data_IF_569599328389
#
_entry.id   IF_569599328389
#
_cell.length_a   1.000
_cell.length_b   1.000
_cell.length_c   1.000
_cell.angle_alpha   90.00
_cell.angle_beta   90.00
_cell.angle_gamma   90.00
#
_symmetry.space_group_name_H-M   'P 1'
#
loop_
_entity.id
_entity.type
_entity.pdbx_description
1 polymer ?
#
# COMPACT_ATOMS: atom_id res chain seq x y z
N UNK A 1 -6.60 -11.99 7.50
CA UNK A 1 -5.67 -11.50 6.17
C UNK A 1 -4.28 -11.95 6.97
N UNK A 2 -3.41 -12.91 5.95
CA UNK A 2 -2.20 -12.66 6.10
C UNK A 2 -1.24 -11.74 5.99
N UNK A 3 -0.64 -11.51 6.81
CA UNK A 3 0.63 -10.39 6.94
C UNK A 3 1.51 -10.44 6.91
N UNK A 4 2.80 -9.28 6.79
CA UNK A 4 4.41 -9.56 6.45
C UNK A 4 4.97 -8.32 7.34
N UNK A 5 5.54 -8.42 8.52
CA UNK A 5 6.26 -7.08 8.51
C UNK A 5 6.82 -6.71 7.83
N UNK A 6 6.81 -5.40 7.73
CA UNK A 6 7.98 -4.80 6.79
C UNK A 6 9.51 -5.04 7.95
N UNK A 7 9.56 -4.51 8.97
CA UNK A 7 10.44 -4.33 10.15
C UNK A 7 11.32 -5.79 10.00
N UNK A 8 10.55 -7.24 9.93
CA UNK A 8 11.18 -8.46 9.86
C UNK A 8 11.85 -8.12 8.30
N UNK A 9 10.85 -8.22 7.43
CA UNK A 9 11.91 -8.06 5.93
C UNK A 9 13.03 -7.24 5.50
N UNK A 10 12.78 -6.50 6.48
CA UNK A 10 14.49 -5.25 5.98
C UNK A 10 15.31 -5.95 7.31
N UNK A 11 14.79 -6.27 8.37
CA UNK A 11 15.83 -7.29 9.20
C UNK A 11 16.15 -8.33 8.56
N UNK A 12 15.74 -8.76 7.66
CA UNK A 12 16.56 -9.96 6.97
C UNK A 12 17.45 -9.34 6.07
N UNK A 13 17.49 -8.04 6.20
CA UNK A 13 18.02 -7.59 4.25
C UNK A 13 19.73 -6.90 5.20
N UNK A 14 20.17 -8.23 4.95
CA UNK A 14 21.50 -7.30 5.90
C UNK A 14 22.68 -7.57 5.25
N UNK A 15 22.80 -7.48 4.18
CA UNK A 15 23.79 -8.31 3.24
C UNK A 15 23.58 -6.52 2.46
N UNK A 16 24.76 -6.58 1.20
CA UNK A 16 25.05 -5.18 1.04
C UNK A 16 24.04 -5.36 -0.85
N UNK A 17 23.93 -6.45 -1.02
CA UNK A 17 23.43 -7.31 -2.02
C UNK A 17 22.46 -8.29 -1.05
N UNK A 18 20.69 -8.23 -1.71
CA UNK A 18 20.31 -9.20 -1.10
C UNK A 18 19.45 -9.48 -2.14
N UNK A 19 19.86 -10.97 -2.48
CA UNK A 19 18.84 -11.66 -3.11
C UNK A 19 17.67 -12.16 -2.68
N UNK A 20 16.57 -12.38 -3.71
CA UNK A 20 15.33 -12.53 -2.94
C UNK A 20 15.18 -14.32 -2.45
N UNK A 21 15.86 -15.15 -3.25
CA UNK A 21 15.95 -16.39 -2.41
C UNK A 21 16.42 -16.53 -1.25
N UNK A 22 17.21 -15.61 -1.02
CA UNK A 22 17.80 -15.53 0.29
C UNK A 22 17.70 -15.10 1.59
N UNK A 23 16.05 -13.86 1.17
CA UNK A 23 15.57 -13.21 1.95
C UNK A 23 14.04 -14.08 2.47
N UNK A 24 13.76 -15.08 1.14
CA UNK A 24 12.94 -16.54 1.39
C UNK A 24 13.11 -17.46 2.21
N UNK A 25 14.55 -17.45 2.34
CA UNK A 25 15.50 -18.75 3.22
C UNK A 25 15.64 -18.35 4.66
N UNK A 26 15.59 -16.81 5.09
CA UNK A 26 15.45 -16.33 6.32
C UNK A 26 14.66 -15.91 6.98
N UNK A 27 13.87 -15.19 5.94
CA UNK A 27 12.43 -14.72 6.60
C UNK A 27 11.43 -15.80 6.50
N UNK A 28 11.27 -15.96 8.00
CA UNK A 28 10.50 -17.13 8.66
C UNK A 28 8.90 -16.30 9.43
N UNK A 29 8.28 -16.98 9.35
CA UNK A 29 7.53 -16.57 10.54
C UNK A 29 7.07 -16.76 12.01
N UNK A 30 6.14 -16.40 12.52
CA UNK A 30 6.43 -16.22 14.18
C UNK A 30 6.30 -17.97 14.77
N UNK A 31 6.08 -18.60 13.58
CA UNK A 31 6.28 -20.11 14.04
C UNK A 31 7.70 -20.80 13.63
N UNK A 32 8.43 -19.54 12.94
CA UNK A 32 9.25 -20.24 12.25
C UNK A 32 9.32 -21.30 10.73
N UNK A 33 8.19 -20.88 10.06
CA UNK A 33 7.99 -21.53 8.97
C UNK A 33 8.03 -20.46 7.88
N UNK A 34 8.64 -21.00 6.63
CA UNK A 34 8.81 -20.30 5.41
C UNK A 34 7.33 -19.77 4.57
N UNK A 35 7.46 -18.36 4.53
CA UNK A 35 6.67 -17.97 3.23
C UNK A 35 6.42 -18.40 2.20
N UNK A 36 5.76 -18.21 1.22
CA UNK A 36 5.80 -18.58 0.13
C UNK A 36 6.44 -17.94 -0.83
N UNK A 37 7.15 -18.00 -1.89
CA UNK A 37 7.95 -17.57 -2.65
C UNK A 37 7.47 -16.16 -3.56
N UNK A 38 6.32 -16.58 -3.75
CA UNK A 38 5.08 -15.73 -4.46
C UNK A 38 5.10 -14.70 -3.29
N UNK A 39 4.93 -14.79 -2.38
CA UNK A 39 4.49 -13.91 -1.06
C UNK A 39 5.55 -12.67 -0.70
N UNK A 40 6.82 -13.33 -0.89
CA UNK A 40 7.99 -12.70 -0.58
C UNK A 40 8.76 -11.59 -2.08
N UNK A 41 8.47 -11.97 -3.18
CA UNK A 41 8.78 -11.76 -4.23
C UNK A 41 7.44 -10.19 -4.14
N UNK A 42 6.44 -10.37 -3.73
CA UNK A 42 5.43 -9.28 -3.74
C UNK A 42 5.82 -7.99 -2.73
N UNK A 43 6.29 -9.10 -1.17
CA UNK A 43 6.02 -7.97 -0.25
C UNK A 43 7.26 -7.14 -0.93
N UNK A 44 8.43 -7.64 -1.67
CA UNK A 44 9.69 -7.20 -1.87
C UNK A 44 9.46 -5.64 -3.10
N UNK A 45 8.43 -6.17 -3.97
CA UNK A 45 8.31 -4.84 -4.85
C UNK A 45 7.35 -3.59 -4.04
N UNK A 46 6.43 -4.22 -3.30
CA UNK A 46 5.50 -3.56 -2.23
C UNK A 46 6.83 -2.52 -1.37
N UNK A 47 7.64 -2.99 -0.93
CA UNK A 47 8.77 -2.15 0.24
C UNK A 47 9.47 -1.53 -1.07
N UNK A 48 9.58 -1.82 -1.92
CA UNK A 48 10.54 -1.03 -3.25
C UNK A 48 9.41 0.29 -3.63
N UNK A 49 7.77 -0.11 -3.68
CA UNK A 49 6.96 0.66 -4.21
C UNK A 49 6.74 2.07 -2.65
N UNK A 50 6.73 1.61 -1.80
CA UNK A 50 6.99 2.38 -0.30
C UNK A 50 8.87 2.79 -0.28
N UNK A 51 9.36 2.58 -0.89
CA UNK A 51 10.54 3.14 -0.83
C UNK A 51 11.69 2.84 0.11
N UNK A 52 10.90 1.80 1.02
CA UNK A 52 12.36 1.06 1.49
C UNK A 52 13.44 0.83 1.15
N UNK A 53 13.67 -0.10 -0.37
CA UNK A 53 14.51 -0.70 -0.84
C UNK A 53 14.32 -0.23 -2.83
N UNK A 54 15.50 -0.46 -2.98
CA UNK A 54 16.00 -0.68 -4.32
C UNK A 54 16.40 -1.67 -4.74
N UNK A 55 15.33 -1.76 -6.29
CA UNK A 55 15.81 -3.44 -6.88
C UNK A 55 16.73 -2.69 -7.89
N UNK A 56 17.67 -3.49 -7.67
CA UNK A 56 19.27 -3.53 -9.23
C UNK A 56 19.55 -4.22 -9.50
N UNK A 57 19.76 -4.59 -10.78
CA UNK A 57 19.81 -5.26 -12.04
C UNK A 57 21.39 -5.03 -12.72
N UNK A 58 21.99 -5.98 -12.42
CA UNK A 58 23.41 -6.09 -12.94
C UNK A 58 23.36 -7.02 -14.38
N UNK A 59 22.76 -7.72 -14.67
CA UNK A 59 22.16 -8.96 -15.44
C UNK A 59 20.95 -9.01 -15.77
N UNK A 60 20.67 -9.92 -16.56
CA UNK A 60 19.13 -9.72 -17.21
C UNK A 60 18.43 -10.95 -15.94
N UNK A 61 19.55 -12.20 -15.07
CA UNK A 61 18.97 -13.20 -14.05
C UNK A 61 19.52 -12.72 -12.52
N UNK A 62 20.56 -11.70 -12.26
CA UNK A 62 21.12 -11.07 -11.16
C UNK A 62 20.00 -9.70 -10.89
N UNK A 63 19.37 -9.79 -9.46
CA UNK A 63 18.88 -9.27 -9.89
C UNK A 63 18.74 -9.47 -7.88
N UNK A 64 19.15 -7.75 -7.29
CA UNK A 64 19.16 -7.79 -5.78
C UNK A 64 18.57 -6.68 -5.80
N UNK A 65 18.55 -6.26 -4.05
CA UNK A 65 17.66 -5.47 -3.41
C UNK A 65 19.13 -4.88 -2.46
N UNK A 66 19.17 -3.45 -2.36
CA UNK A 66 19.32 -2.41 -1.39
C UNK A 66 18.57 -1.87 -0.73
N UNK A 67 18.82 -1.84 0.79
CA UNK A 67 17.83 -1.19 1.60
C UNK A 67 18.11 0.65 1.00
N UNK A 68 17.27 1.17 0.66
CA UNK A 68 16.61 2.85 0.47
C UNK A 68 17.61 3.29 1.77
N UNK A 69 18.86 3.91 1.33
CA UNK A 69 19.39 5.17 2.67
C UNK A 69 18.99 6.38 1.67
N UNK A 70 17.81 7.27 1.99
CA UNK A 70 17.18 8.23 2.07
C UNK A 70 18.80 9.55 2.27
N UNK A 71 19.50 10.07 1.41
CA UNK A 71 20.57 10.63 1.93
C UNK A 71 20.45 11.82 2.85
N UNK A 72 19.12 12.49 2.71
CA UNK A 72 18.82 13.45 3.27
C UNK A 72 17.25 13.12 3.63
N UNK A 73 16.75 13.86 4.88
CA UNK A 73 15.57 13.69 5.35
C UNK A 73 14.50 14.62 4.21
N UNK A 74 14.67 15.38 3.05
CA UNK A 74 14.19 16.15 2.39
C UNK A 74 14.07 15.12 1.35
N UNK A 75 14.99 14.19 0.75
CA UNK A 75 14.75 13.04 0.13
C UNK A 75 13.57 12.16 0.08
N UNK A 76 13.26 11.55 1.43
CA UNK A 76 12.47 10.85 1.93
C UNK A 76 10.69 11.93 1.96
N UNK A 77 10.99 12.66 2.38
CA UNK A 77 9.62 13.72 2.90
C UNK A 77 9.14 14.02 1.26
N UNK A 78 10.26 14.02 -0.36
CA UNK A 78 9.93 14.64 -1.71
C UNK A 78 9.33 12.60 -2.20
N UNK A 79 10.00 11.79 -1.50
CA UNK A 79 8.89 10.48 -2.43
C UNK A 79 7.96 10.63 -1.47
N UNK A 80 7.69 10.63 -0.52
CA UNK A 80 6.26 10.69 -0.03
C UNK A 80 5.37 11.15 -0.23
N UNK A 81 5.61 12.92 -0.63
CA UNK A 81 4.80 13.33 -1.17
C UNK A 81 4.10 12.97 -2.64
N UNK A 82 5.58 12.29 -3.78
CA UNK A 82 5.07 11.66 -4.85
C UNK A 82 4.08 10.73 -4.82
N UNK A 83 4.24 9.96 -3.79
CA UNK A 83 3.32 8.75 -3.79
C UNK A 83 1.95 9.35 -3.29
N UNK A 84 1.94 10.28 -2.29
CA UNK A 84 0.75 10.57 -1.73
C UNK A 84 0.11 11.58 -3.13
N UNK A 85 0.71 12.29 -3.92
CA UNK A 85 0.03 12.76 -4.17
C UNK A 85 -0.21 12.09 -5.88
N UNK A 86 0.33 11.16 -6.35
CA UNK A 86 0.33 9.92 -7.26
C UNK A 86 -1.23 9.11 -7.10
N UNK A 87 -1.42 8.40 -5.67
CA UNK A 87 -2.36 8.14 -5.31
C UNK A 87 -3.81 8.55 -5.20
N UNK A 88 -3.85 10.35 -4.43
CA UNK A 88 -4.63 10.93 -4.85
C UNK A 88 -5.02 11.68 -5.64
N UNK A 89 -4.46 11.86 -6.51
CA UNK A 89 -5.08 12.03 -8.22
C UNK A 89 -5.64 10.88 -8.96
N UNK A 90 -5.16 9.64 -8.61
CA UNK A 90 -5.52 8.28 -8.88
C UNK A 90 -6.80 8.25 -8.16
N UNK A 91 -6.95 8.24 -6.79
CA UNK A 91 -8.84 8.27 -6.29
C UNK A 91 -9.20 9.42 -6.93
N UNK A 92 -9.12 10.95 -6.67
CA UNK A 92 -9.95 12.02 -7.27
C UNK A 92 -10.20 11.54 -8.78
N UNK A 93 -9.28 11.01 -9.88
CA UNK A 93 -10.11 10.62 -11.48
C UNK A 93 -10.92 9.32 -10.88
N UNK A 94 -10.67 8.14 -10.63
CA UNK A 94 -11.73 7.12 -10.25
C UNK A 94 -12.79 7.08 -9.71
N UNK A 95 -12.80 7.98 -8.24
CA UNK A 95 -13.87 8.54 -7.92
C UNK A 95 -15.02 9.42 -9.06
N UNK A 96 -14.48 10.60 -9.73
CA UNK A 96 -15.35 11.07 -10.81
C UNK A 96 -15.47 10.50 -12.24
N UNK A 97 -14.63 8.62 -12.48
CA UNK A 97 -15.63 8.00 -13.46
C UNK A 97 -16.26 7.29 -13.04
N UNK A 98 -16.58 6.79 -11.16
CA UNK A 98 -17.57 6.00 -10.65
C UNK A 98 -18.88 6.68 -10.02
N UNK A 99 -18.71 8.29 -10.65
CA UNK A 99 -19.99 9.57 -9.98
C UNK A 99 -21.39 9.44 -10.71
N UNK A 100 -20.87 8.15 -11.73
CA UNK A 100 -22.49 8.02 -11.98
C UNK A 100 -23.59 6.90 -10.70
N UNK A 101 -24.07 7.28 -10.29
CA UNK A 101 -25.15 6.95 -9.17
C UNK A 101 -25.07 5.53 -8.82
N UNK A 102 -25.60 4.53 -10.28
CA UNK A 102 -25.97 3.44 -10.37
C UNK A 102 -24.73 2.25 -10.26
N UNK A 103 -23.19 2.80 -10.83
CA UNK A 103 -21.90 1.81 -10.34
C UNK A 103 -22.06 1.50 -9.06
N UNK A 104 -21.60 1.92 -8.30
CA UNK A 104 -21.17 1.49 -6.42
C UNK A 104 -22.44 0.66 -6.06
N UNK A 105 -23.62 1.24 -6.48
CA UNK A 105 -25.08 0.42 -5.83
C UNK A 105 -25.35 -1.22 -6.63
N UNK A 106 -24.88 -1.24 -8.17
CA UNK A 106 -24.57 -2.64 -8.96
C UNK A 106 -23.28 -3.40 -8.12
N UNK A 107 -22.05 -2.66 -8.00
CA UNK A 107 -20.66 -3.28 -7.70
C UNK A 107 -21.31 -3.92 -5.74
N UNK A 108 -21.87 -3.16 -5.21
CA UNK A 108 -22.19 -3.55 -4.00
C UNK A 108 -23.36 -5.12 -4.08
N UNK A 109 -24.17 -5.21 -5.35
CA UNK A 109 -25.08 -6.46 -5.46
C UNK A 109 -24.74 -7.94 -5.92
N UNK A 110 -23.62 -7.23 -6.46
CA UNK A 110 -22.60 -8.80 -6.77
C UNK A 110 -21.76 -8.52 -8.00
N UNK A 111 -20.43 -8.20 -7.62
CA UNK A 111 -19.13 -8.10 -8.98
C UNK A 111 -19.82 -8.98 -9.97
N UNK A 112 -19.93 -10.19 -10.05
CA UNK A 112 -20.27 -11.33 -10.40
C UNK A 112 -21.43 -11.51 -11.12
N UNK A 113 -22.27 -10.82 -10.55
CA UNK A 113 -23.39 -11.22 -11.35
C UNK A 113 -24.37 -10.38 -12.26
N UNK A 114 -23.67 -8.91 -12.82
CA UNK A 114 -24.63 -8.13 -13.59
C UNK A 114 -23.29 -7.47 -14.44
N UNK A 115 -23.74 -6.89 -15.41
CA UNK A 115 -22.96 -6.28 -16.71
C UNK A 115 -22.42 -5.14 -16.18
N UNK A 116 -21.74 -5.17 -14.98
CA UNK A 116 -20.73 -3.36 -15.00
C UNK A 116 -19.51 -3.35 -16.11
N UNK A 117 -19.96 -2.54 -16.65
CA UNK A 117 -19.19 -2.09 -17.89
C UNK A 117 -17.31 -2.40 -17.80
N UNK A 118 -16.51 -3.29 -18.23
CA UNK A 118 -15.36 -3.15 -18.23
C UNK A 118 -14.09 -1.93 -17.73
N UNK A 119 -14.49 -1.23 -17.77
CA UNK A 119 -14.22 0.01 -17.76
C UNK A 119 -14.78 0.20 -16.03
N UNK A 120 -15.64 0.43 -15.81
CA UNK A 120 -16.76 0.93 -14.36
C UNK A 120 -15.46 -0.54 -13.74
N UNK A 121 -15.61 -1.38 -13.77
CA UNK A 121 -14.75 -2.59 -12.95
C UNK A 121 -13.17 -2.20 -12.69
N UNK A 122 -12.91 -1.92 -13.91
CA UNK A 122 -11.26 -1.33 -14.13
C UNK A 122 -11.14 -0.27 -13.28
N UNK A 123 -11.96 1.03 -13.20
CA UNK A 123 -11.88 2.27 -12.09
C UNK A 123 -12.32 1.75 -10.50
N UNK A 124 -12.69 1.01 -10.04
CA UNK A 124 -13.15 0.42 -9.17
C UNK A 124 -11.86 0.00 -8.50
N UNK A 125 -10.98 -1.12 -9.34
CA UNK A 125 -10.13 -1.75 -9.10
C UNK A 125 -9.03 -0.28 -8.63
N UNK A 126 -8.93 0.62 -9.56
CA UNK A 126 -8.20 1.43 -9.63
C UNK A 126 -7.95 2.35 -8.56
N UNK A 127 -9.09 2.58 -7.59
CA UNK A 127 -9.61 3.29 -6.66
C UNK A 127 -9.47 2.25 -5.42
N UNK A 128 -9.53 1.17 -5.22
CA UNK A 128 -9.18 0.05 -4.38
C UNK A 128 -7.45 0.01 -3.79
N UNK A 129 -6.84 0.10 -5.40
CA UNK A 129 -5.62 -0.41 -5.41
C UNK A 129 -4.62 1.44 -5.02
N UNK A 130 -5.42 2.37 -5.41
CA UNK A 130 -5.08 3.87 -4.97
C UNK A 130 -5.08 4.17 -3.17
N UNK A 131 -6.26 4.01 -2.79
CA UNK A 131 -6.57 3.86 -1.80
C UNK A 131 -5.66 2.87 -0.31
N UNK A 132 -5.65 1.82 -1.13
CA UNK A 132 -4.66 0.19 -0.19
C UNK A 132 -3.50 0.71 -0.20
N UNK A 133 -2.98 1.66 -1.70
CA UNK A 133 -1.71 2.24 -1.17
C UNK A 133 -1.39 3.77 -0.73
N UNK A 134 -2.13 4.44 -0.21
CA UNK A 134 -1.79 6.06 0.70
C UNK A 134 -2.67 5.14 2.28
N UNK A 135 -3.25 3.45 2.49
CA UNK A 135 -3.24 3.20 3.60
C UNK A 135 -1.90 3.07 4.26
N UNK A 136 -1.00 1.79 2.94
CA UNK A 136 0.09 1.37 3.30
C UNK A 136 0.93 2.36 3.43
N UNK A 137 1.54 3.62 2.61
CA UNK A 137 1.89 4.98 2.90
C UNK A 137 1.56 5.54 4.33
N UNK A 138 0.98 4.99 5.01
CA UNK A 138 1.05 5.92 6.18
C UNK A 138 1.11 4.89 6.99
N UNK A 139 1.18 3.86 6.81
CA UNK A 139 1.71 2.92 7.61
C UNK A 139 2.81 2.66 8.06
N UNK A 140 3.82 2.81 6.18
CA UNK A 140 5.14 2.93 6.54
C UNK A 140 5.68 4.45 7.27
N UNK A 141 5.05 5.38 7.02
CA UNK A 141 5.23 6.76 7.68
C UNK A 141 4.98 6.70 9.36
N UNK A 142 3.97 5.80 9.54
CA UNK A 142 4.07 5.54 10.90
C UNK A 142 5.55 5.17 11.78
N UNK A 143 5.65 3.69 10.80
CA UNK A 143 7.03 3.10 11.18
C UNK A 143 8.45 4.01 11.27
N UNK A 144 8.38 4.91 10.27
CA UNK A 144 9.54 5.73 10.16
C UNK A 144 9.25 6.70 11.05
N UNK A 145 8.05 7.14 11.91
CA UNK A 145 7.93 8.17 13.19
C UNK A 145 8.15 7.68 13.92
N UNK A 146 8.33 6.45 14.40
CA UNK A 146 8.59 5.79 15.74
C UNK A 146 10.10 4.92 15.49
N UNK A 147 10.73 5.14 14.48
CA UNK A 147 12.48 4.36 14.67
C UNK A 147 13.11 5.45 14.10
N UNK A 148 12.75 6.69 13.41
CA UNK A 148 14.02 7.29 13.38
C UNK A 148 14.09 8.11 14.56
N UNK A 149 15.09 8.91 15.19
CA UNK A 149 15.63 9.74 15.92
C UNK A 149 15.54 11.64 15.57
N UNK A 150 15.65 11.92 14.14
CA UNK A 150 15.62 13.19 13.34
C UNK A 150 13.64 13.19 14.06
N UNK A 151 13.61 14.90 14.44
CA UNK A 151 12.52 15.14 15.30
C UNK A 151 11.73 16.06 13.80
N UNK A 152 12.98 16.80 12.86
CA UNK A 152 12.53 17.27 11.67
C UNK A 152 11.82 16.63 10.89
N UNK A 153 12.16 15.63 10.42
CA UNK A 153 11.82 14.77 9.54
C UNK A 153 10.79 14.00 10.43
N UNK A 154 10.31 13.66 11.05
CA UNK A 154 9.30 13.34 11.93
C UNK A 154 7.81 14.29 11.67
N UNK A 155 8.53 15.58 12.57
CA UNK A 155 7.24 16.93 11.91
C UNK A 155 6.96 17.02 10.62
N UNK A 156 8.04 16.77 9.40
CA UNK A 156 7.36 16.61 8.15
C UNK A 156 6.44 15.54 7.99
N UNK A 157 6.49 14.64 8.11
CA UNK A 157 5.81 13.40 8.12
C UNK A 157 4.75 13.06 8.55
N UNK A 158 4.92 13.77 10.02
CA UNK A 158 2.73 13.88 10.24
C UNK A 158 2.07 14.95 9.75
N UNK A 159 2.75 15.43 9.19
CA UNK A 159 1.78 16.74 8.28
C UNK A 159 1.62 15.32 7.10
N UNK A 160 2.02 15.15 6.00
CA UNK A 160 1.94 13.62 5.24
C UNK A 160 0.84 12.67 5.72
N UNK A 161 1.05 12.55 6.93
CA UNK A 161 0.24 11.24 7.50
C UNK A 161 -1.12 11.87 7.71
N UNK A 162 -1.57 13.38 8.24
CA UNK A 162 -2.12 13.50 8.40
C UNK A 162 -3.29 14.22 7.24
N UNK A 163 -2.70 14.96 5.93
CA UNK A 163 -2.86 14.90 4.72
C UNK A 163 -3.54 13.34 4.08
N UNK A 164 -2.87 12.79 4.03
CA UNK A 164 -3.11 11.04 3.77
C UNK A 164 -4.47 10.83 4.18
N UNK A 165 -4.31 10.87 5.65
CA UNK A 165 -5.76 10.62 6.73
C UNK A 165 -7.17 10.89 5.99
N UNK A 166 -6.97 12.56 6.01
CA UNK A 166 -8.41 13.57 5.64
C UNK A 166 -8.31 12.94 4.07
N UNK A 167 -7.24 12.41 3.26
CA UNK A 167 -7.77 12.06 1.75
C UNK A 167 -8.79 10.74 1.97
N UNK A 168 -8.57 9.45 2.80
CA UNK A 168 -8.68 8.60 3.11
C UNK A 168 -10.26 8.67 3.72
N UNK A 169 -10.27 9.69 4.50
CA UNK A 169 -11.60 10.22 5.00
C UNK A 169 -12.80 10.44 4.45
N UNK A 170 -12.40 11.78 3.50
CA UNK A 170 -13.00 12.01 2.46
C UNK A 170 -13.13 10.94 1.16
N UNK A 171 -12.52 10.49 1.10
CA UNK A 171 -12.82 9.53 -0.09
C UNK A 171 -13.95 8.22 0.27
N UNK A 172 -13.53 7.88 1.98
CA UNK A 172 -14.40 7.11 2.16
C UNK A 172 -16.07 7.83 2.22
N UNK A 173 -16.23 8.93 2.70
CA UNK A 173 -17.04 9.73 2.56
C UNK A 173 -18.34 9.54 0.90
N UNK A 174 -17.51 10.02 0.38
CA UNK A 174 -17.89 10.02 -1.11
C UNK A 174 -18.32 8.63 -1.87
N UNK A 175 -17.69 7.70 -0.92
CA UNK A 175 -17.77 6.30 -1.80
C UNK A 175 -19.29 6.39 -0.66
N UNK A 176 -19.33 6.24 1.13
CA UNK A 176 -20.40 5.66 1.43
C UNK A 176 -21.86 6.30 1.36
N UNK A 177 -21.70 7.37 0.91
CA UNK A 177 -23.06 8.81 1.19
C UNK A 177 -24.23 8.33 -0.13
N UNK A 178 -24.63 8.57 0.40
CA UNK A 178 -26.45 7.95 -0.06
C UNK A 178 -26.44 6.44 -0.29
N UNK A 179 -25.63 5.67 0.31
CA UNK A 179 -25.45 4.37 0.32
C UNK A 179 -26.52 3.50 1.25
N UNK A 180 -27.21 2.60 1.22
CA UNK A 180 -27.85 1.22 2.19
C UNK A 180 -27.00 1.27 3.25
N UNK A 181 -27.19 0.98 4.92
CA UNK A 181 -26.21 0.11 5.47
C UNK A 181 -25.71 -1.40 4.80
N UNK A 182 -26.45 -2.05 4.35
CA UNK A 182 -25.83 -3.09 3.52
C UNK A 182 -24.94 -3.41 2.72
N UNK A 183 -24.81 -1.95 1.49
CA UNK A 183 -24.51 -1.55 0.42
C UNK A 183 -23.01 -0.80 1.22
N UNK A 184 -23.44 -0.19 2.00
CA UNK A 184 -21.88 0.05 2.55
C UNK A 184 -21.26 -1.20 3.89
N UNK A 185 -21.56 -2.09 3.87
CA UNK A 185 -21.29 -2.58 4.87
C UNK A 185 -20.31 -4.15 3.77
N UNK A 186 -21.16 -4.09 2.30
CA UNK A 186 -20.25 -5.14 1.49
C UNK A 186 -19.34 -4.24 1.12
N UNK A 187 -19.12 -3.14 0.72
CA UNK A 187 -17.64 -1.89 0.33
C UNK A 187 -16.72 -2.21 1.52
N UNK A 188 -16.77 -2.06 2.78
CA UNK A 188 -16.03 -1.97 3.78
C UNK A 188 -15.15 -2.87 4.05
N UNK A 189 -16.11 -4.17 3.67
CA UNK A 189 -15.73 -5.66 3.68
C UNK A 189 -14.58 -5.60 2.52
N UNK A 190 -14.51 -5.00 1.58
CA UNK A 190 -13.67 -5.19 0.84
C UNK A 190 -12.60 -4.79 0.89
N UNK A 191 -12.46 -3.45 1.21
CA UNK A 191 -11.57 -2.24 1.37
C UNK A 191 -10.23 -3.04 3.00
N UNK A 192 -11.36 -3.46 4.35
CA UNK A 192 -10.87 -4.22 5.67
C UNK A 192 -9.80 -5.09 4.79
N UNK A 193 -10.79 -6.61 3.65
CA UNK A 193 -10.04 -7.31 3.11
C UNK A 193 -8.69 -6.98 2.41
N UNK A 194 -8.44 -5.65 2.46
CA UNK A 194 -7.11 -5.18 1.01
C UNK A 194 -5.82 -4.45 2.05
N UNK A 195 -6.26 -3.83 3.34
CA UNK A 195 -5.60 -2.77 4.02
C UNK A 195 -5.02 -4.31 5.24
N UNK A 196 -3.56 -3.97 5.28
CA UNK A 196 -3.09 -4.48 6.17
C UNK A 196 -2.70 -3.54 7.63
N UNK A 197 -2.28 -4.42 8.74
CA UNK A 197 -2.13 -3.54 10.06
C UNK A 197 -1.04 -2.80 9.90
N UNK A 198 -0.82 -1.43 10.45
CA UNK A 198 0.34 -0.73 10.54
C UNK A 198 1.82 -1.12 10.74
N UNK A 199 2.69 -0.77 9.54
CA UNK A 199 3.92 -1.54 9.77
C UNK A 199 3.95 -3.27 9.31
N UNK A 200 2.84 -3.69 9.01
CA UNK A 200 3.00 -4.75 7.73
C UNK A 200 2.34 -4.36 6.46
N UNK A 201 2.85 -5.44 5.46
CA UNK A 201 2.50 -5.65 4.71
C UNK A 201 1.30 -6.86 4.27
N UNK A 202 -0.17 -6.37 3.33
CA UNK A 202 -0.35 -7.90 3.41
C UNK A 202 0.10 -8.76 1.82
N UNK A 203 -0.03 -10.07 2.36
CA UNK A 203 0.47 -11.53 1.51
C UNK A 203 -0.92 -11.92 0.72
#
# INVERSE_FOLDING_TARGET
MKEISIELLLKNMNQENNYEDDIWRTCLDEKGKRYRRKDISNSLKKLEALGFIKKTKLSGTDIHYNKSSYLDSNDYVGFVNDVMFTNESKIKESLKKLEFKKIFVEISKDLNSYKIANQSKANYENLLDAFSNLTELASAIELVNKTSKNEELKNKLKTCHSEIKETLEQTNEKIIRERKSNEIIIIQRRFAGRIPNPGFLKL
#
